data_IF_523151491936
#
_entry.id   IF_523151491936
#
_cell.length_a   1.000
_cell.length_b   1.000
_cell.length_c   1.000
_cell.angle_alpha   90.00
_cell.angle_beta   90.00
_cell.angle_gamma   90.00
#
_symmetry.space_group_name_H-M   'P 1'
#
loop_
_entity.id
_entity.type
_entity.pdbx_description
1 polymer ?
#
# COMPACT_ATOMS: atom_id res chain seq x y z
N UNK A 1 0.19 -12.14 -25.84
CA UNK A 1 0.17 -12.47 -24.86
C UNK A 1 1.59 -13.30 -24.42
N UNK A 2 3.16 -12.36 -23.86
CA UNK A 2 4.09 -13.03 -23.19
C UNK A 2 4.83 -12.03 -22.81
N UNK A 3 4.36 -12.41 -21.34
CA UNK A 3 4.89 -11.24 -20.25
C UNK A 3 4.94 -12.35 -19.11
N UNK A 4 5.45 -13.06 -18.69
CA UNK A 4 5.92 -14.18 -17.49
C UNK A 4 7.51 -14.74 -18.31
N UNK A 5 8.46 -13.81 -18.08
CA UNK A 5 9.54 -14.82 -17.17
C UNK A 5 10.86 -13.98 -17.13
N UNK A 6 10.54 -12.62 -16.74
CA UNK A 6 11.36 -11.43 -16.31
C UNK A 6 11.24 -11.24 -14.50
N UNK A 7 10.39 -12.25 -14.18
CA UNK A 7 10.10 -11.81 -12.78
C UNK A 7 10.22 -13.02 -11.67
N UNK A 8 10.93 -13.95 -11.86
CA UNK A 8 11.04 -14.98 -11.21
C UNK A 8 12.33 -15.16 -10.50
N UNK A 9 13.22 -14.03 -11.00
CA UNK A 9 14.30 -13.97 -10.55
C UNK A 9 14.46 -13.06 -9.44
N UNK A 10 13.50 -11.97 -9.33
CA UNK A 10 13.29 -10.31 -8.92
C UNK A 10 13.29 -11.30 -7.12
N UNK A 11 12.85 -11.79 -6.81
CA UNK A 11 12.42 -12.59 -5.51
C UNK A 11 13.35 -13.45 -4.58
N UNK A 12 14.34 -13.91 -5.41
CA UNK A 12 15.87 -14.10 -4.82
C UNK A 12 16.58 -13.43 -3.88
N UNK A 13 16.25 -13.74 -2.44
CA UNK A 13 17.08 -12.87 -1.75
C UNK A 13 18.50 -13.13 -1.56
N UNK A 14 19.33 -14.59 -2.55
CA UNK A 14 20.44 -14.65 -2.54
C UNK A 14 21.20 -13.86 -4.17
N UNK A 15 20.28 -13.98 -4.87
CA UNK A 15 20.60 -13.05 -5.75
C UNK A 15 20.43 -11.81 -5.58
N UNK A 16 19.34 -11.25 -5.15
CA UNK A 16 19.57 -9.54 -4.47
C UNK A 16 20.60 -9.28 -3.62
N UNK A 17 21.22 -10.26 -2.70
CA UNK A 17 22.07 -9.73 -1.75
C UNK A 17 23.22 -9.87 -2.55
N UNK A 18 23.92 -11.07 -3.63
CA UNK A 18 24.90 -11.06 -4.78
C UNK A 18 24.90 -9.38 -5.63
N UNK A 19 23.62 -8.71 -6.07
CA UNK A 19 23.57 -8.02 -6.77
C UNK A 19 24.14 -6.36 -5.68
N UNK A 20 23.56 -6.38 -4.60
CA UNK A 20 23.74 -5.35 -4.03
C UNK A 20 25.25 -5.75 -3.40
N UNK A 21 25.90 -6.83 -3.15
CA UNK A 21 27.21 -6.78 -2.88
C UNK A 21 28.07 -6.03 -4.55
N UNK A 22 27.63 -6.75 -5.90
CA UNK A 22 28.52 -6.32 -6.43
C UNK A 22 27.95 -4.61 -7.06
N UNK A 23 26.65 -4.02 -6.83
CA UNK A 23 26.60 -2.25 -7.10
C UNK A 23 27.42 -1.87 -6.07
N UNK A 24 27.84 -2.34 -4.87
CA UNK A 24 28.73 -1.49 -3.83
C UNK A 24 29.84 -1.49 -4.01
N UNK A 25 30.32 -2.56 -4.67
CA UNK A 25 32.31 -3.07 -4.89
C UNK A 25 32.39 -2.16 -6.43
N UNK A 26 31.24 -1.99 -7.38
CA UNK A 26 31.72 -1.08 -8.63
C UNK A 26 31.59 0.11 -8.44
N UNK A 27 30.71 0.36 -7.45
CA UNK A 27 30.90 2.07 -6.37
C UNK A 27 32.53 2.08 -5.93
N UNK A 28 32.95 1.13 -5.21
CA UNK A 28 34.31 1.75 -4.59
C UNK A 28 35.24 1.32 -5.50
N UNK A 29 34.84 0.59 -6.47
CA UNK A 29 36.28 0.17 -7.24
C UNK A 29 36.45 0.83 -8.59
N UNK A 30 35.68 2.09 -9.01
CA UNK A 30 36.04 3.20 -9.45
C UNK A 30 37.61 4.16 -9.09
N UNK A 31 38.03 3.60 -7.56
CA UNK A 31 38.83 4.65 -7.13
C UNK A 31 40.11 3.96 -7.17
N UNK A 32 40.44 2.19 -7.05
CA UNK A 32 41.30 1.31 -7.37
C UNK A 32 41.38 0.51 -8.03
N UNK A 33 41.12 0.23 -9.08
CA UNK A 33 40.97 -1.12 -9.51
C UNK A 33 42.20 -1.26 -11.39
N UNK A 34 42.60 -2.11 -11.20
CA UNK A 34 43.27 -2.43 -12.63
C UNK A 34 42.73 -3.72 -14.08
N UNK A 35 41.35 -2.68 -13.55
CA UNK A 35 39.88 -4.06 -14.59
C UNK A 35 40.29 -3.40 -15.80
N UNK A 36 40.09 -4.40 -17.05
CA UNK A 36 40.27 -3.58 -18.25
C UNK A 36 38.56 -3.22 -18.71
N UNK A 37 38.57 -2.85 -19.84
CA UNK A 37 37.76 -1.25 -20.25
C UNK A 37 36.39 -2.32 -20.13
N UNK A 38 36.44 -3.57 -20.98
CA UNK A 38 35.22 -4.05 -21.01
C UNK A 38 34.18 -4.56 -19.45
N UNK A 39 35.41 -5.07 -18.65
CA UNK A 39 34.85 -5.87 -17.71
C UNK A 39 33.98 -4.35 -17.12
N UNK A 40 34.92 -3.31 -16.92
CA UNK A 40 33.82 -1.88 -16.13
C UNK A 40 32.61 -2.15 -16.62
N UNK A 41 32.63 -1.55 -18.09
CA UNK A 41 31.55 -1.51 -18.60
C UNK A 41 30.53 -2.19 -18.61
N UNK A 42 30.58 -3.51 -18.40
CA UNK A 42 30.09 -4.55 -17.69
C UNK A 42 29.43 -4.86 -16.70
N UNK A 43 30.27 -4.55 -15.59
CA UNK A 43 29.98 -4.18 -13.98
C UNK A 43 28.94 -2.93 -13.74
N UNK A 44 29.48 -2.22 -14.62
CA UNK A 44 28.22 -0.45 -14.07
C UNK A 44 26.79 -1.05 -14.99
N UNK A 45 26.79 -1.51 -16.30
CA UNK A 45 25.54 -1.62 -16.41
C UNK A 45 24.75 -2.82 -15.71
N UNK A 46 25.55 -3.76 -15.59
CA UNK A 46 24.69 -4.71 -13.81
C UNK A 46 24.46 -4.06 -13.09
N UNK A 47 25.30 -3.34 -12.19
CA UNK A 47 25.16 -2.32 -11.40
C UNK A 47 24.06 -1.28 -11.31
N UNK A 48 23.84 -0.25 -12.67
CA UNK A 48 23.08 0.52 -12.89
C UNK A 48 21.37 -0.05 -12.93
N UNK A 49 21.55 -1.07 -13.37
CA UNK A 49 19.74 -1.71 -13.71
C UNK A 49 19.57 -2.27 -12.79
N UNK A 50 20.46 -2.52 -11.98
CA UNK A 50 20.02 -3.12 -10.23
C UNK A 50 19.45 -1.65 -9.82
N UNK A 51 20.13 -0.61 -9.52
CA UNK A 51 19.97 0.53 -8.50
C UNK A 51 18.96 0.96 -9.07
N UNK A 52 18.48 1.18 -10.15
CA UNK A 52 17.39 1.48 -11.07
C UNK A 52 15.67 0.64 -10.79
N UNK A 53 16.09 -0.76 -10.91
CA UNK A 53 14.97 -1.41 -10.59
C UNK A 53 14.64 -1.24 -8.94
N UNK A 54 16.14 -1.70 -8.07
CA UNK A 54 15.69 -1.42 -6.78
C UNK A 54 15.23 -0.14 -6.32
N UNK A 55 15.19 1.02 -6.75
CA UNK A 55 14.92 2.00 -6.60
C UNK A 55 13.21 2.29 -7.11
N UNK A 56 12.99 2.14 -8.06
CA UNK A 56 11.53 1.75 -8.74
C UNK A 56 11.09 0.90 -7.92
N UNK A 57 11.07 -0.05 -7.74
CA UNK A 57 10.50 -1.26 -6.50
C UNK A 57 10.52 -0.83 -5.24
N UNK A 58 10.94 0.26 -4.38
CA UNK A 58 10.86 0.82 -3.38
C UNK A 58 10.18 2.33 -3.56
N UNK A 59 10.32 2.98 -4.64
CA UNK A 59 9.00 3.71 -4.98
C UNK A 59 7.76 3.04 -5.20
N UNK A 60 7.38 2.07 -5.81
CA UNK A 60 6.12 1.58 -6.15
C UNK A 60 5.37 0.85 -4.75
N UNK A 61 6.13 0.42 -3.98
CA UNK A 61 6.32 0.10 -2.57
C UNK A 61 5.86 1.32 -1.73
N UNK A 62 6.42 1.95 -1.60
CA UNK A 62 6.01 3.62 -0.98
C UNK A 62 4.62 4.18 -1.45
N UNK A 63 4.29 4.45 -2.47
CA UNK A 63 3.27 4.86 -3.27
C UNK A 63 1.90 3.89 -3.11
N UNK A 64 1.98 2.45 -3.13
CA UNK A 64 1.44 1.43 -2.48
C UNK A 64 1.02 1.27 -0.95
N UNK A 65 1.97 1.43 -0.51
CA UNK A 65 1.52 1.76 1.41
C UNK A 65 1.06 2.78 1.38
N UNK A 66 1.61 4.17 0.43
CA UNK A 66 0.37 4.98 0.68
C UNK A 66 -0.85 5.26 0.18
N UNK A 67 -1.48 4.75 -0.53
CA UNK A 67 -2.54 4.31 -1.04
C UNK A 67 -3.56 3.32 -0.22
N UNK A 68 -2.72 2.39 -0.03
CA UNK A 68 -3.47 1.70 1.15
C UNK A 68 -3.71 2.57 2.40
N UNK A 69 -2.79 3.10 2.99
CA UNK A 69 -2.50 3.85 4.48
C UNK A 69 -4.51 5.44 4.29
N UNK A 70 -4.01 5.48 3.12
CA UNK A 70 -4.70 6.85 2.73
C UNK A 70 -6.41 5.82 3.10
N UNK A 71 -6.32 4.80 2.20
CA UNK A 71 -7.78 4.22 2.08
C UNK A 71 -8.39 3.31 3.27
N UNK A 72 -7.29 2.99 4.23
CA UNK A 72 -7.49 2.56 5.21
C UNK A 72 -7.88 3.57 6.27
N UNK A 73 -7.37 4.89 6.60
CA UNK A 73 -7.37 5.63 7.23
C UNK A 73 -9.03 6.79 6.95
N UNK A 74 -9.34 6.74 5.36
CA UNK A 74 -10.39 6.94 5.17
C UNK A 74 -11.70 6.34 6.05
N UNK A 75 -11.75 5.15 5.17
CA UNK A 75 -12.70 3.98 5.90
C UNK A 75 -13.06 4.34 7.55
N UNK A 76 -12.03 4.53 8.20
CA UNK A 76 -11.80 4.53 9.91
C UNK A 76 -12.41 5.64 10.44
N UNK A 77 -11.54 6.83 9.38
CA UNK A 77 -12.83 8.05 9.97
C UNK A 77 -14.20 8.44 9.61
N UNK A 78 -14.32 7.52 8.18
CA UNK A 78 -15.92 7.63 8.12
C UNK A 78 -16.88 6.25 9.19
N UNK A 79 -16.11 5.49 9.51
CA UNK A 79 -16.96 4.73 10.67
C UNK A 79 -17.35 5.66 11.80
N UNK A 80 -16.08 6.43 12.63
CA UNK A 80 -15.70 7.39 13.35
C UNK A 80 -17.31 8.15 13.64
N UNK A 81 -17.52 9.12 12.06
CA UNK A 81 -17.71 10.08 12.30
C UNK A 81 -19.10 9.28 11.62
N UNK A 82 -19.41 8.29 11.23
CA UNK A 82 -20.75 7.62 11.52
C UNK A 82 -21.15 7.52 12.89
N UNK A 83 -20.75 6.87 13.91
CA UNK A 83 -21.07 6.67 14.78
C UNK A 83 -20.97 7.39 15.74
N UNK A 84 -20.88 8.92 15.62
CA UNK A 84 -20.66 10.10 16.17
C UNK A 84 -22.11 10.63 15.83
N UNK A 85 -22.26 10.72 14.80
CA UNK A 85 -23.79 11.23 14.27
C UNK A 85 -24.85 10.26 14.36
N UNK A 86 -24.68 9.11 14.63
CA UNK A 86 -25.91 8.24 15.07
C UNK A 86 -25.85 8.27 16.30
N UNK A 87 -24.82 8.17 17.26
CA UNK A 87 -25.20 8.98 18.65
C UNK A 87 -25.41 10.05 18.90
N UNK A 88 -25.58 11.10 18.17
CA UNK A 88 -26.00 12.44 18.30
C UNK A 88 -27.34 11.95 18.10
N UNK A 89 -27.52 11.69 16.82
CA UNK A 89 -29.33 11.76 16.95
C UNK A 89 -30.29 10.59 17.56
N UNK A 90 -29.63 9.92 17.36
CA UNK A 90 -30.56 8.74 18.46
C UNK A 90 -30.33 7.90 19.91
N UNK A 91 -28.76 9.15 20.12
CA UNK A 91 -28.31 8.72 21.70
C UNK A 91 -28.13 7.45 21.74
N UNK A 92 -27.01 7.20 23.12
CA UNK A 92 -26.57 5.51 23.18
C UNK A 92 -26.83 4.65 22.21
N UNK A 93 -25.71 4.52 21.71
CA UNK A 93 -25.68 2.74 20.65
C UNK A 93 -25.32 1.83 21.39
N UNK A 94 -25.92 0.36 21.25
CA UNK A 94 -25.40 -0.92 21.60
C UNK A 94 -24.09 -1.31 21.06
N UNK A 95 -23.75 -2.13 21.26
CA UNK A 95 -22.41 -2.51 20.96
C UNK A 95 -22.46 -3.68 19.95
N UNK A 96 -23.55 -3.90 19.49
CA UNK A 96 -23.85 -4.80 18.55
C UNK A 96 -24.21 -3.97 16.97
N UNK A 97 -24.42 -2.39 17.10
CA UNK A 97 -24.77 -1.85 16.17
C UNK A 97 -23.45 -1.28 15.69
N UNK A 98 -22.51 -1.10 17.05
CA UNK A 98 -20.94 -0.27 17.23
C UNK A 98 -20.67 -1.82 16.11
N UNK A 99 -20.17 -3.04 16.36
CA UNK A 99 -19.94 -4.09 15.61
C UNK A 99 -19.54 -4.27 14.28
N UNK A 100 -21.11 -3.53 14.20
CA UNK A 100 -22.05 -3.73 12.31
C UNK A 100 -21.17 -3.16 11.83
N UNK A 101 -20.69 -1.79 11.91
CA UNK A 101 -20.56 -0.59 11.37
C UNK A 101 -19.18 -0.78 11.27
N UNK A 102 -18.18 -0.73 12.45
CA UNK A 102 -16.96 -1.38 12.45
C UNK A 102 -16.53 -2.44 11.06
N UNK A 103 -17.63 -3.40 11.26
CA UNK A 103 -17.56 -4.72 10.22
C UNK A 103 -17.52 -4.34 9.18
N UNK A 104 -17.94 -3.18 8.62
CA UNK A 104 -18.02 -2.54 6.77
C UNK A 104 -16.87 -2.69 6.37
N UNK A 105 -16.32 -3.25 5.67
CA UNK A 105 -14.99 -3.12 4.67
C UNK A 105 -15.47 -2.06 3.03
N UNK A 106 -16.47 -2.01 2.52
CA UNK A 106 -16.84 -1.13 1.77
C UNK A 106 -17.06 0.17 1.85
N UNK A 107 -15.86 0.92 1.01
CA UNK A 107 -15.87 2.04 1.29
C UNK A 107 -17.30 2.66 0.83
N UNK A 108 -17.32 2.83 -0.36
CA UNK A 108 -18.77 3.59 -0.91
C UNK A 108 -19.95 3.35 -0.58
N UNK A 109 -19.90 1.94 0.34
CA UNK A 109 -21.30 2.35 1.25
C UNK A 109 -21.28 2.80 2.57
N UNK A 110 -19.84 3.20 2.88
CA UNK A 110 -19.53 3.70 4.31
C UNK A 110 -20.34 5.47 3.91
N UNK A 111 -19.56 5.77 2.65
CA UNK A 111 -19.41 7.31 2.44
C UNK A 111 -21.12 7.67 1.40
N UNK A 112 -22.07 6.09 1.29
CA UNK A 112 -23.45 6.71 1.42
C UNK A 112 -24.51 6.41 2.61
N UNK A 113 -23.46 6.03 3.80
CA UNK A 113 -24.55 5.88 5.08
C UNK A 113 -25.02 7.41 5.53
N UNK A 114 -23.86 8.00 5.61
CA UNK A 114 -24.36 9.27 6.07
C UNK A 114 -25.36 10.22 5.37
N UNK A 115 -25.69 10.00 4.69
CA UNK A 115 -26.74 10.17 3.52
C UNK A 115 -28.63 9.66 3.79
N UNK A 116 -27.66 8.13 4.02
CA UNK A 116 -29.05 7.49 4.98
C UNK A 116 -30.04 8.00 6.01
N UNK A 117 -28.74 8.01 6.74
CA UNK A 117 -28.99 8.56 8.38
C UNK A 117 -30.01 9.82 8.33
N UNK A 118 -29.29 10.93 7.27
CA UNK A 118 -30.21 12.15 7.16
C UNK A 118 -32.12 11.60 6.79
N UNK A 119 -32.06 10.68 6.40
CA UNK A 119 -33.52 10.06 5.78
C UNK A 119 -34.24 9.69 6.83
N UNK A 120 -33.47 8.92 7.60
CA UNK A 120 -33.80 7.76 8.39
C UNK A 120 -34.81 8.81 9.99
N UNK A 121 -35.83 8.29 9.69
CA UNK A 121 -36.43 8.87 11.04
C UNK A 121 -36.43 8.26 12.42
N UNK A 122 -35.83 6.72 12.52
CA UNK A 122 -35.47 6.08 13.65
C UNK A 122 -34.37 5.50 13.43
N UNK A 123 -33.69 4.75 14.51
CA UNK A 123 -32.36 4.03 14.47
C UNK A 123 -32.23 2.82 13.46
N UNK A 124 -33.78 1.77 13.92
CA UNK A 124 -34.50 0.67 13.10
C UNK A 124 -34.34 1.12 12.13
N UNK A 125 -34.49 1.76 11.03
CA UNK A 125 -35.05 2.30 9.62
C UNK A 125 -33.54 1.86 9.23
N UNK A 126 -32.80 3.17 10.14
CA UNK A 126 -31.52 3.40 9.68
C UNK A 126 -30.55 1.76 9.19
N UNK A 127 -31.08 1.16 9.98
CA UNK A 127 -29.98 0.01 10.46
C UNK A 127 -30.33 -0.93 9.22
N UNK A 128 -31.89 -0.79 8.00
CA UNK A 128 -32.25 -1.83 7.03
C UNK A 128 -31.05 -1.28 6.10
N UNK A 129 -30.52 -0.09 5.98
CA UNK A 129 -29.58 0.17 5.28
C UNK A 129 -27.54 -0.15 5.67
N UNK A 130 -27.81 -0.89 6.45
CA UNK A 130 -26.20 -1.76 6.76
C UNK A 130 -26.53 -3.08 6.31
#
# INVERSE_FOLDING_TARGET
MSRTHHDQFADDPLRNLALELVASWTIRTEQQSDLSQEEREQLMNVSSAYLEWKEQTLQEGRQEGQREGELRGRQAAAREILLQLLTHKFGPLSAQVVSQIQAITDTEKLEQLPKALFDATDLQSFLQNL
#
